data_IF_670288932223
#
_entry.id   IF_670288932223
#
_cell.length_a   1.000
_cell.length_b   1.000
_cell.length_c   1.000
_cell.angle_alpha   90.00
_cell.angle_beta   90.00
_cell.angle_gamma   90.00
#
_symmetry.space_group_name_H-M   'P 1'
#
loop_
_entity.id
_entity.type
_entity.pdbx_description
1 polymer ?
#
# COMPACT_ATOMS: atom_id res chain seq x y z
N UNK A 1 5.81 -1.37 -23.97
CA UNK A 1 5.22 0.31 -23.82
C UNK A 1 5.41 0.22 -22.13
N UNK A 2 5.83 1.42 -21.39
CA UNK A 2 5.18 1.49 -20.13
C UNK A 2 3.80 1.38 -19.37
N UNK A 3 4.17 0.15 -17.99
CA UNK A 3 2.61 0.14 -17.75
C UNK A 3 2.09 1.47 -17.10
N UNK A 4 1.71 2.53 -17.40
CA UNK A 4 0.43 3.39 -16.49
C UNK A 4 -0.22 2.94 -15.53
N UNK A 5 1.20 3.69 -14.32
CA UNK A 5 0.46 3.50 -12.83
C UNK A 5 -0.56 4.74 -12.38
N UNK A 6 -1.30 4.49 -11.21
CA UNK A 6 -1.97 5.71 -10.78
C UNK A 6 -1.84 5.11 -9.51
N UNK A 7 -1.81 6.44 -8.62
CA UNK A 7 -1.86 6.06 -6.67
C UNK A 7 -3.01 6.80 -6.27
N UNK A 8 -3.58 6.20 -5.57
CA UNK A 8 -4.75 6.51 -4.78
C UNK A 8 -4.11 6.85 -3.61
N UNK A 9 -4.40 7.54 -2.78
CA UNK A 9 -3.79 7.70 -1.03
C UNK A 9 -2.19 8.34 -1.74
N UNK A 10 -1.75 9.84 -1.60
CA UNK A 10 -0.04 9.33 -1.20
C UNK A 10 0.16 10.13 -0.04
N UNK A 11 0.16 9.02 1.19
CA UNK A 11 0.30 8.64 2.50
C UNK A 11 1.82 8.02 2.48
N UNK A 12 1.84 7.40 3.73
CA UNK A 12 3.13 6.47 3.87
C UNK A 12 3.48 5.90 2.96
N UNK A 13 2.41 4.78 2.19
CA UNK A 13 3.06 3.33 1.06
C UNK A 13 2.84 4.28 -0.63
N UNK A 14 2.01 4.95 -0.43
CA UNK A 14 1.71 5.86 -1.86
C UNK A 14 2.99 6.43 -2.27
N UNK A 15 3.66 7.45 -1.37
CA UNK A 15 4.75 8.22 -1.41
C UNK A 15 6.03 7.00 -1.44
N UNK A 16 6.38 6.06 -0.87
CA UNK A 16 7.35 5.23 -0.62
C UNK A 16 7.56 4.43 -2.31
N UNK A 17 6.10 3.64 -2.51
CA UNK A 17 6.04 3.38 -3.80
C UNK A 17 6.32 4.28 -4.77
N UNK A 18 6.08 5.29 -4.50
CA UNK A 18 6.54 6.24 -5.57
C UNK A 18 7.88 6.71 -5.92
N UNK A 19 8.79 6.55 -4.55
CA UNK A 19 9.97 6.47 -4.86
C UNK A 19 10.87 5.71 -5.31
N UNK A 20 10.18 4.57 -5.62
CA UNK A 20 10.92 3.08 -6.05
C UNK A 20 10.58 3.09 -7.63
N UNK A 21 9.30 3.45 -7.84
CA UNK A 21 9.02 3.60 -9.23
C UNK A 21 9.56 4.54 -10.14
N UNK A 22 9.31 5.58 -9.64
CA UNK A 22 9.68 6.58 -9.95
C UNK A 22 11.13 6.70 -10.93
N UNK A 23 11.27 6.70 -12.30
CA UNK A 23 12.72 6.38 -13.23
C UNK A 23 12.66 5.27 -13.58
N UNK A 24 12.36 3.96 -12.73
CA UNK A 24 12.41 2.73 -12.64
C UNK A 24 11.96 2.34 -13.97
N UNK A 25 12.29 1.31 -14.73
CA UNK A 25 12.30 0.85 -16.18
C UNK A 25 10.65 0.08 -16.03
N UNK A 26 9.96 0.00 -17.16
CA UNK A 26 8.69 -0.64 -17.08
C UNK A 26 7.57 0.10 -16.52
N UNK A 27 7.41 1.12 -15.76
CA UNK A 27 6.45 1.54 -15.50
C UNK A 27 6.16 3.18 -15.44
N UNK A 28 4.90 3.57 -15.18
CA UNK A 28 5.32 5.45 -15.91
C UNK A 28 3.87 5.80 -14.47
N UNK A 29 4.56 7.06 -13.28
CA UNK A 29 3.49 7.23 -12.53
C UNK A 29 2.54 8.19 -13.01
N UNK A 30 2.01 8.28 -13.66
CA UNK A 30 0.60 9.51 -14.34
C UNK A 30 0.12 10.09 -13.62
N UNK A 31 -0.08 9.58 -12.49
CA UNK A 31 -1.52 10.25 -11.79
C UNK A 31 -1.64 9.91 -10.26
N UNK A 32 -1.51 11.12 -9.62
CA UNK A 32 -1.72 11.20 -8.04
C UNK A 32 -3.50 11.21 -7.32
N UNK A 33 -4.33 10.55 -6.69
CA UNK A 33 -5.14 11.23 -6.25
C UNK A 33 -5.21 11.35 -5.02
N UNK A 34 -5.35 12.64 -4.13
CA UNK A 34 -4.82 13.00 -2.25
C UNK A 34 -5.59 13.97 -2.11
N UNK A 35 -6.25 14.18 -1.11
CA UNK A 35 -7.29 14.82 -0.55
C UNK A 35 -6.15 16.71 0.04
N UNK A 36 -5.26 15.97 -0.04
CA UNK A 36 -4.05 16.83 0.58
C UNK A 36 -3.29 17.95 -0.68
N UNK A 37 -3.18 19.00 -0.20
CA UNK A 37 -2.73 20.24 -1.13
C UNK A 37 -1.44 19.72 -1.97
N UNK A 38 -1.50 20.11 -2.85
CA UNK A 38 0.03 19.23 -3.81
C UNK A 38 1.27 20.18 -2.73
N UNK A 39 1.11 21.31 -2.22
CA UNK A 39 2.36 21.81 -1.80
C UNK A 39 2.77 20.65 -0.26
N UNK A 40 1.70 20.11 0.52
CA UNK A 40 1.94 19.46 1.01
C UNK A 40 2.70 18.18 0.63
N UNK A 41 2.14 17.48 -0.44
CA UNK A 41 2.49 16.50 -0.74
C UNK A 41 3.70 16.35 -1.04
N UNK A 42 4.08 17.50 -1.84
CA UNK A 42 5.52 17.74 -2.58
C UNK A 42 6.73 17.72 -1.44
N UNK A 43 6.45 18.53 -0.25
CA UNK A 43 6.77 18.35 0.94
C UNK A 43 7.17 17.09 1.51
N UNK A 44 5.97 16.23 2.11
CA UNK A 44 6.22 14.93 2.28
C UNK A 44 6.79 14.11 1.59
N UNK A 45 6.61 14.29 0.33
CA UNK A 45 7.52 13.52 -0.81
C UNK A 45 9.03 13.59 -0.58
N UNK A 46 9.48 14.75 -0.35
CA UNK A 46 10.84 15.24 -0.29
C UNK A 46 11.73 14.83 1.18
N UNK A 47 10.82 14.76 2.13
CA UNK A 47 11.69 14.83 3.35
C UNK A 47 10.40 13.74 4.23
N UNK A 48 11.25 12.43 4.47
CA UNK A 48 10.83 11.48 5.81
C UNK A 48 11.69 10.95 6.83
N UNK A 49 10.97 11.18 7.77
CA UNK A 49 11.45 10.93 9.16
C UNK A 49 12.09 9.50 9.28
N UNK A 50 11.82 8.71 8.90
CA UNK A 50 11.97 7.57 8.51
C UNK A 50 12.82 7.22 7.38
N UNK A 51 12.60 6.87 6.31
CA UNK A 51 13.68 6.85 4.97
C UNK A 51 14.25 7.92 4.71
N UNK A 52 14.41 9.23 5.28
CA UNK A 52 15.45 9.88 5.00
C UNK A 52 14.72 10.89 3.43
N UNK A 53 15.55 11.93 3.07
CA UNK A 53 15.35 12.93 2.01
C UNK A 53 15.12 11.80 0.64
N UNK A 54 14.34 12.57 -0.24
CA UNK A 54 14.26 11.88 -1.32
C UNK A 54 15.41 12.25 -2.05
N UNK A 55 16.37 11.11 -2.76
CA UNK A 55 17.21 11.35 -3.26
C UNK A 55 17.07 11.74 -4.39
N UNK A 56 16.07 12.47 -5.13
CA UNK A 56 15.37 13.81 -6.07
C UNK A 56 14.94 14.97 -5.71
N UNK A 57 14.62 14.78 -4.38
CA UNK A 57 14.10 16.24 -3.78
C UNK A 57 14.29 17.60 -4.04
N UNK A 58 15.75 18.18 -4.52
CA UNK A 58 15.75 19.11 -4.90
C UNK A 58 14.98 19.35 -6.40
N UNK A 59 14.64 18.19 -6.93
CA UNK A 59 13.93 18.37 -8.46
C UNK A 59 12.38 18.11 -8.43
N UNK A 60 11.62 18.37 -6.95
CA UNK A 60 10.30 18.05 -6.64
C UNK A 60 9.85 19.50 -6.50
N UNK A 61 8.57 20.07 -7.36
CA UNK A 61 8.53 21.25 -7.25
C UNK A 61 6.56 20.81 -7.35
N UNK A 62 6.24 21.78 -6.45
CA UNK A 62 4.35 21.52 -6.04
C UNK A 62 4.09 22.62 -7.25
N UNK A 63 2.96 22.13 -8.39
CA UNK A 63 2.30 23.02 -8.94
C UNK A 63 0.96 23.19 -8.33
N UNK A 64 -0.14 23.92 -8.82
CA UNK A 64 -1.29 24.19 -8.36
C UNK A 64 -2.43 22.94 -7.74
N UNK A 65 -2.12 22.11 -9.08
CA UNK A 65 -3.17 20.96 -9.03
C UNK A 65 -1.92 19.53 -9.45
N UNK A 66 -0.65 20.06 -9.41
CA UNK A 66 0.53 18.78 -9.58
C UNK A 66 1.45 18.73 -9.16
N UNK A 67 2.44 18.18 -8.92
CA UNK A 67 3.80 17.56 -8.45
C UNK A 67 4.76 17.61 -9.67
N UNK A 68 5.79 18.35 -10.19
CA UNK A 68 7.33 17.58 -10.71
C UNK A 68 7.70 17.57 -10.24
N UNK A 69 8.70 16.37 -10.52
CA UNK A 69 9.82 15.58 -10.38
C UNK A 69 10.40 15.68 -11.41
N UNK A 70 11.53 15.55 -11.15
CA UNK A 70 13.21 15.96 -12.37
C UNK A 70 12.04 15.87 -13.53
N UNK A 71 11.54 17.34 -14.06
CA UNK A 71 10.84 17.74 -14.82
C UNK A 71 9.59 17.29 -15.58
N UNK A 72 9.39 16.12 -14.78
CA UNK A 72 8.01 15.12 -15.44
C UNK A 72 7.19 15.77 -14.45
N UNK A 73 5.45 16.16 -14.66
CA UNK A 73 4.71 17.01 -14.43
C UNK A 73 3.68 15.44 -14.29
N UNK A 74 3.32 15.45 -12.63
CA UNK A 74 2.22 14.33 -12.37
C UNK A 74 1.11 14.91 -11.65
N UNK A 75 -0.12 14.74 -12.44
CA UNK A 75 -1.33 15.23 -11.62
C UNK A 75 -1.31 15.01 -10.77
N UNK A 76 -2.17 15.92 -9.60
CA UNK A 76 -3.04 15.49 -8.77
C UNK A 76 -4.68 15.55 -8.39
N UNK A 77 -5.15 14.64 -8.27
CA UNK A 77 -6.55 14.95 -8.29
C UNK A 77 -7.25 14.90 -6.68
N UNK A 78 -7.91 15.38 -6.17
CA UNK A 78 -8.46 15.25 -5.33
C UNK A 78 -10.27 15.20 -4.80
N UNK A 79 -10.30 13.76 -5.47
CA UNK A 79 -11.96 13.09 -5.21
C UNK A 79 -11.92 12.10 -4.04
N UNK A 80 -12.22 12.16 -3.43
CA UNK A 80 -12.77 11.41 -2.48
C UNK A 80 -13.55 10.12 -2.71
N UNK A 81 -14.66 9.94 -4.00
CA UNK A 81 -14.86 9.13 -4.65
C UNK A 81 -14.17 8.62 -6.07
N UNK A 82 -13.53 7.45 -5.54
CA UNK A 82 -12.63 6.83 -6.49
C UNK A 82 -13.39 6.63 -8.07
N UNK A 83 -14.76 6.93 -7.93
CA UNK A 83 -15.36 6.14 -8.98
C UNK A 83 -15.75 7.50 -10.07
N UNK A 84 -15.19 8.87 -9.42
CA UNK A 84 -14.98 10.35 -9.99
C UNK A 84 -13.89 10.72 -10.90
N UNK A 85 -12.63 9.40 -10.80
CA UNK A 85 -11.43 9.69 -11.37
C UNK A 85 -11.32 9.29 -12.91
N UNK A 86 -10.52 10.05 -13.40
CA UNK A 86 -10.33 9.55 -15.10
C UNK A 86 -9.49 8.70 -15.22
N UNK A 87 -9.50 7.57 -14.67
CA UNK A 87 -8.65 6.14 -14.72
C UNK A 87 -8.84 6.02 -16.35
N UNK A 88 -9.69 6.00 -16.90
CA UNK A 88 -9.94 5.41 -18.34
C UNK A 88 -9.51 6.38 -19.70
N UNK A 89 -9.82 7.70 -19.28
CA UNK A 89 -9.27 9.09 -20.01
C UNK A 89 -8.07 8.85 -20.12
N UNK A 90 -6.89 9.30 -18.97
CA UNK A 90 -5.79 9.05 -19.23
C UNK A 90 -5.12 8.11 -18.95
N UNK A 91 -5.66 6.54 -19.71
CA UNK A 91 -5.32 5.37 -20.05
C UNK A 91 -4.75 4.63 -18.79
N UNK A 92 -4.95 4.82 -17.29
CA UNK A 92 -4.49 3.77 -16.85
C UNK A 92 -4.41 2.27 -16.47
N UNK A 93 -3.06 1.89 -16.73
CA UNK A 93 -3.39 0.33 -16.45
C UNK A 93 -3.41 -0.32 -14.96
N UNK A 94 -2.79 0.33 -13.93
CA UNK A 94 -3.09 -0.03 -12.67
C UNK A 94 -3.00 0.96 -11.72
N UNK A 95 -3.75 0.66 -10.56
CA UNK A 95 -3.95 1.89 -9.55
C UNK A 95 -3.72 1.57 -8.43
N UNK A 96 -2.40 1.81 -7.92
CA UNK A 96 -2.06 1.51 -6.27
C UNK A 96 -3.26 1.85 -5.31
N UNK A 97 -3.98 1.18 -4.82
CA UNK A 97 -4.81 1.95 -3.88
C UNK A 97 -4.03 1.80 -2.43
N UNK A 98 -3.73 2.68 -1.77
CA UNK A 98 -2.95 3.23 -0.89
C UNK A 98 -3.87 4.02 0.07
N UNK A 99 -4.97 4.41 0.27
CA UNK A 99 -5.83 5.17 0.85
C UNK A 99 -5.94 4.23 1.91
N UNK A 100 -6.36 2.71 2.37
CA UNK A 100 -6.98 2.01 3.71
C UNK A 100 -8.48 2.29 3.51
N UNK A 101 -9.44 2.64 2.26
CA UNK A 101 -10.44 3.00 2.43
C UNK A 101 -10.38 2.17 1.65
N UNK A 102 -10.47 1.66 0.74
CA UNK A 102 -10.94 0.83 -0.61
C UNK A 102 -10.34 -0.54 -0.47
N UNK A 103 -10.38 -1.07 0.88
CA UNK A 103 -10.13 -2.31 1.11
C UNK A 103 -11.03 -3.63 0.99
N UNK A 104 -11.46 -3.82 0.04
CA UNK A 104 -12.31 -5.10 -0.56
C UNK A 104 -12.27 -5.17 -1.89
N UNK A 105 -12.69 -6.30 -2.78
CA UNK A 105 -12.66 -6.35 -3.87
C UNK A 105 -14.55 -5.68 -4.32
N UNK A 106 -15.28 -5.14 -3.56
CA UNK A 106 -16.59 -4.76 -3.99
C UNK A 106 -16.32 -2.77 -3.35
N UNK A 107 -15.63 -2.40 -2.65
CA UNK A 107 -15.50 -1.19 -3.06
C UNK A 107 -14.03 -0.68 -4.17
N UNK A 108 -12.87 -1.54 -3.98
CA UNK A 108 -11.95 -1.30 -4.76
C UNK A 108 -12.27 -1.29 -6.77
N UNK A 109 -13.67 -2.07 -6.75
CA UNK A 109 -14.11 -2.13 -8.33
C UNK A 109 -14.80 -0.69 -8.90
N UNK A 110 -14.42 0.27 -7.72
CA UNK A 110 -14.76 1.87 -8.17
C UNK A 110 -13.77 1.99 -9.13
N UNK A 111 -12.34 2.01 -8.92
CA UNK A 111 -11.38 1.97 -9.99
C UNK A 111 -11.21 1.57 -11.22
N UNK A 112 -12.25 0.16 -11.09
CA UNK A 112 -12.20 -0.70 -12.10
C UNK A 112 -13.24 -0.12 -13.12
N UNK A 113 -14.59 0.65 -12.52
CA UNK A 113 -15.34 1.32 -12.87
C UNK A 113 -14.89 2.34 -13.60
N UNK A 114 -14.06 3.17 -13.10
CA UNK A 114 -13.73 4.70 -13.11
C UNK A 114 -12.47 4.19 -14.60
N UNK A 115 -12.40 2.91 -15.01
CA UNK A 115 -11.65 2.58 -16.38
C UNK A 115 -10.20 2.08 -15.66
N UNK A 116 -9.16 2.02 -15.02
CA UNK A 116 -8.31 0.89 -14.54
C UNK A 116 -8.61 -0.29 -14.77
N UNK A 117 -7.25 -0.48 -16.03
CA UNK A 117 -7.49 -1.91 -16.16
C UNK A 117 -7.13 -3.22 -14.52
N UNK A 118 -6.60 -2.91 -13.82
CA UNK A 118 -6.24 -3.87 -12.94
C UNK A 118 -6.43 -2.76 -11.45
N UNK A 119 -6.66 -3.32 -9.99
CA UNK A 119 -6.44 -2.41 -9.22
C UNK A 119 -5.25 -3.70 -7.92
N UNK A 120 -4.11 -2.63 -7.05
CA UNK A 120 -3.31 -3.63 -6.26
C UNK A 120 -3.96 -2.71 -4.94
N UNK A 121 -4.46 -3.33 -4.18
CA UNK A 121 -4.39 -3.21 -2.61
C UNK A 121 -3.44 -3.15 -2.15
N UNK A 122 -2.57 -2.10 -1.29
CA UNK A 122 -1.99 -2.29 -0.37
C UNK A 122 -2.61 -2.43 1.38
N UNK A 123 -2.86 -3.45 1.34
CA UNK A 123 -3.38 -3.94 2.76
C UNK A 123 -4.26 -4.95 2.24
N UNK A 124 -4.50 -5.89 3.47
CA UNK A 124 -5.47 -6.68 3.61
C UNK A 124 -6.95 -6.68 3.22
N UNK A 125 -7.12 -7.24 2.37
CA UNK A 125 -8.71 -6.95 1.75
C UNK A 125 -9.81 -7.79 1.83
N UNK A 126 -9.44 -8.52 2.49
CA UNK A 126 -10.98 -10.06 2.43
C UNK A 126 -10.03 -11.10 1.96
N UNK A 127 -10.81 -12.38 1.41
CA UNK A 127 -10.83 -13.64 1.16
C UNK A 127 -11.70 -13.90 -0.37
N UNK A 128 -12.04 -12.90 -0.85
CA UNK A 128 -12.96 -13.19 -2.18
C UNK A 128 -12.24 -12.35 -3.26
N UNK A 129 -10.66 -12.31 -2.82
CA UNK A 129 -9.66 -12.03 -3.78
C UNK A 129 -8.10 -12.63 -3.81
N UNK A 130 -7.29 -12.18 -4.65
CA UNK A 130 -5.93 -13.23 -4.41
C UNK A 130 -4.77 -12.30 -3.95
N UNK A 131 -4.46 -12.90 -2.23
CA UNK A 131 -3.51 -11.99 -1.84
C UNK A 131 -2.57 -12.79 -1.99
N UNK A 132 -1.53 -11.56 -2.46
CA UNK A 132 -0.29 -12.37 -2.92
C UNK A 132 1.27 -11.11 -2.18
N UNK A 133 2.17 -11.86 -1.81
CA UNK A 133 3.64 -11.49 -1.40
C UNK A 133 4.43 -11.89 -2.45
N UNK A 134 5.06 -10.95 -2.79
CA UNK A 134 6.16 -10.77 -4.04
C UNK A 134 7.29 -11.94 -3.46
N UNK A 135 7.73 -12.81 -4.36
CA UNK A 135 8.68 -14.00 -3.80
C UNK A 135 7.86 -14.98 -3.44
N UNK A 136 7.08 -14.67 -2.86
CA UNK A 136 6.34 -16.14 -1.71
C UNK A 136 5.31 -16.84 -2.90
N UNK A 137 4.53 -16.04 -3.42
CA UNK A 137 3.54 -16.79 -4.13
C UNK A 137 2.72 -15.86 -5.20
N UNK A 138 3.54 -14.74 -5.69
CA UNK A 138 3.42 -14.11 -6.72
C UNK A 138 3.19 -14.59 -8.07
N UNK A 139 3.61 -16.34 -8.60
CA UNK A 139 3.50 -17.19 -9.72
C UNK A 139 2.05 -17.65 -9.64
N UNK A 140 1.54 -17.52 -8.69
CA UNK A 140 -0.23 -18.44 -8.59
C UNK A 140 -0.91 -17.02 -9.33
N UNK A 141 -0.35 -16.09 -9.34
CA UNK A 141 -1.78 -14.48 -9.74
C UNK A 141 -1.95 -15.15 -11.67
N UNK A 142 -3.11 -14.91 -11.49
CA UNK A 142 -4.02 -15.40 -13.15
C UNK A 142 -3.68 -13.99 -13.84
N UNK A 143 -3.84 -13.82 -15.08
CA UNK A 143 -4.10 -12.44 -15.59
C UNK A 143 -5.20 -12.33 -16.00
N UNK A 144 -6.27 -13.05 -15.25
CA UNK A 144 -7.92 -12.73 -15.14
C UNK A 144 -7.70 -11.94 -14.26
N UNK A 145 -7.01 -11.81 -12.88
CA UNK A 145 -7.97 -10.70 -11.43
C UNK A 145 -7.53 -9.55 -11.98
N UNK A 146 -8.14 -8.84 -11.82
CA UNK A 146 -8.12 -7.44 -11.90
C UNK A 146 -7.76 -6.73 -10.24
N UNK A 147 -8.20 -7.37 -9.36
CA UNK A 147 -8.36 -6.73 -8.28
C UNK A 147 -7.73 -7.34 -7.71
N UNK A 148 -6.11 -7.04 -6.99
CA UNK A 148 -5.49 -8.32 -5.84
C UNK A 148 -4.86 -7.28 -5.09
N UNK A 149 -4.73 -7.85 -3.79
CA UNK A 149 -4.14 -7.47 -2.31
C UNK A 149 -2.96 -7.72 -2.06
N UNK A 150 -2.11 -6.43 -2.25
CA UNK A 150 -0.44 -6.75 -1.70
C UNK A 150 -0.29 -7.02 0.33
N UNK A 151 -1.54 -7.69 0.99
CA UNK A 151 -1.31 -8.24 2.22
C UNK A 151 -0.75 -7.16 3.13
N UNK A 152 -0.79 -6.97 4.46
CA UNK A 152 -0.24 -6.13 5.42
C UNK A 152 1.36 -6.28 5.21
N UNK A 153 2.11 -5.13 5.98
CA UNK A 153 3.16 -5.17 6.12
C UNK A 153 3.60 -6.11 7.07
N UNK A 154 3.20 -6.93 7.99
CA UNK A 154 3.72 -7.57 8.99
C UNK A 154 3.61 -9.33 8.14
N UNK A 155 2.63 -9.00 6.68
CA UNK A 155 2.65 -10.50 6.37
C UNK A 155 3.19 -10.87 5.64
N UNK A 156 4.23 -9.53 4.62
CA UNK A 156 5.15 -9.08 3.48
C UNK A 156 6.20 -9.22 4.52
N UNK A 157 6.61 -9.30 5.80
CA UNK A 157 7.65 -9.48 6.73
C UNK A 157 7.80 -11.16 7.01
N UNK A 158 6.52 -11.64 7.39
CA UNK A 158 6.89 -13.20 7.82
C UNK A 158 6.63 -13.90 6.93
N UNK A 159 5.83 -13.77 5.87
CA UNK A 159 6.12 -14.63 4.54
C UNK A 159 6.79 -15.19 3.93
N UNK A 160 8.02 -14.06 3.66
CA UNK A 160 9.55 -14.52 3.16
C UNK A 160 10.20 -15.22 4.03
N UNK A 161 10.11 -14.97 4.94
CA UNK A 161 10.48 -15.79 6.32
C UNK A 161 10.16 -17.43 6.67
N UNK A 162 9.07 -17.35 7.11
CA UNK A 162 8.37 -18.40 6.90
C UNK A 162 8.81 -19.41 5.69
N UNK A 163 8.67 -19.30 4.43
CA UNK A 163 8.60 -19.72 2.92
C UNK A 163 10.41 -20.30 2.99
N UNK A 164 11.16 -19.48 3.35
CA UNK A 164 12.43 -19.88 3.89
C UNK A 164 12.66 -20.97 4.41
N UNK A 165 12.46 -21.13 5.80
CA UNK A 165 12.26 -22.08 6.64
C UNK A 165 11.66 -22.73 6.69
N UNK A 166 10.44 -22.91 6.07
CA UNK A 166 9.67 -24.06 5.97
C UNK A 166 10.41 -25.27 4.60
N UNK A 167 10.80 -24.27 3.61
CA UNK A 167 11.51 -24.90 2.17
C UNK A 167 12.33 -25.94 2.68
N UNK A 168 13.59 -24.74 3.65
CA UNK A 168 14.47 -25.89 4.46
C UNK A 168 14.36 -27.07 5.64
N UNK A 169 13.25 -27.16 6.16
CA UNK A 169 12.74 -27.65 6.85
C UNK A 169 11.84 -27.62 7.61
N UNK A 170 10.44 -28.70 7.10
CA UNK A 170 8.70 -28.32 6.86
C UNK A 170 8.27 -27.67 8.53
N UNK A 171 7.80 -26.98 8.85
CA UNK A 171 7.18 -26.22 9.91
C UNK A 171 5.83 -26.93 10.43
N UNK A 172 6.48 -27.22 11.59
CA UNK A 172 4.79 -28.73 12.28
C UNK A 172 4.29 -27.24 12.97
N UNK A 173 4.57 -26.52 13.78
CA UNK A 173 3.78 -25.73 14.34
C UNK A 173 4.68 -23.98 15.04
N UNK A 174 4.07 -23.14 14.64
CA UNK A 174 4.85 -21.93 15.79
C UNK A 174 3.74 -20.97 16.27
N UNK A 175 4.57 -20.09 16.97
CA UNK A 175 3.65 -18.81 17.62
C UNK A 175 4.54 -17.61 16.65
N UNK A 176 3.74 -16.85 16.39
CA UNK A 176 4.54 -15.09 15.78
C UNK A 176 4.07 -14.39 16.61
N UNK A 177 5.32 -13.29 17.36
CA UNK A 177 5.14 -12.14 18.11
C UNK A 177 6.01 -11.18 16.90
N UNK A 178 4.91 -9.95 17.06
CA UNK A 178 5.79 -8.76 16.11
C UNK A 178 6.17 -7.81 17.13
N UNK A 179 7.11 -7.46 16.93
CA UNK A 179 7.68 -5.90 17.39
C UNK A 179 7.65 -5.16 16.15
N UNK A 180 6.85 -3.82 16.28
CA UNK A 180 6.45 -3.35 15.56
C UNK A 180 6.36 -1.88 15.36
N UNK A 181 7.10 -0.85 14.37
CA UNK A 181 7.15 0.23 14.50
C UNK A 181 5.61 1.27 14.88
N UNK A 182 5.44 2.14 15.46
CA UNK A 182 4.23 2.22 15.27
C UNK A 182 3.45 2.89 14.08
N UNK A 183 2.81 3.42 13.05
CA UNK A 183 2.04 3.54 12.34
C UNK A 183 0.80 4.79 12.14
N UNK A 184 0.31 5.41 11.82
CA UNK A 184 -0.61 6.35 11.31
C UNK A 184 -2.25 5.94 11.64
N UNK A 185 -2.40 4.47 11.41
CA UNK A 185 -3.50 4.04 11.90
C UNK A 185 -3.94 3.98 13.42
N UNK A 186 -2.55 4.01 14.41
CA UNK A 186 -2.84 3.85 15.36
C UNK A 186 -3.49 4.83 15.99
N UNK A 187 -3.80 5.91 15.45
CA UNK A 187 -4.06 7.65 15.90
C UNK A 187 -3.12 8.22 17.54
N UNK A 188 -1.83 7.93 17.29
CA UNK A 188 -0.91 8.03 18.06
C UNK A 188 -1.26 9.46 18.22
N UNK A 189 -0.52 9.80 19.66
CA UNK A 189 -1.03 11.16 20.52
C UNK A 189 -2.69 10.97 21.55
N UNK A 190 -3.21 9.51 21.34
CA UNK A 190 -4.21 9.79 22.04
C UNK A 190 -5.67 10.18 21.36
N UNK A 191 -5.67 10.11 20.20
CA UNK A 191 -6.06 10.03 19.04
C UNK A 191 -7.72 9.50 19.09
N UNK A 192 -8.67 9.49 18.62
CA UNK A 192 -9.90 9.08 18.56
C UNK A 192 -10.29 8.04 17.71
N UNK A 193 -9.83 6.55 18.39
CA UNK A 193 -9.54 4.86 17.18
C UNK A 193 -10.94 5.17 16.67
N UNK A 194 -10.73 4.73 15.32
CA UNK A 194 -11.52 4.41 14.55
C UNK A 194 -12.13 2.89 14.28
N UNK A 195 -11.76 2.41 15.17
CA UNK A 195 -11.77 0.55 15.43
C UNK A 195 -12.28 0.18 16.59
N UNK A 196 -12.39 1.19 17.58
CA UNK A 196 -12.65 0.91 19.16
C UNK A 196 -11.62 0.11 19.72
N UNK A 197 -10.72 -0.18 19.47
CA UNK A 197 -9.31 -0.58 20.56
C UNK A 197 -8.81 0.52 21.60
N UNK A 198 -9.35 0.52 22.30
CA UNK A 198 -8.73 1.95 23.35
C UNK A 198 -7.37 1.64 23.56
N UNK A 199 -7.36 0.48 23.42
CA UNK A 199 -5.86 0.21 24.06
C UNK A 199 -4.84 0.83 22.92
N UNK A 200 -5.10 1.04 21.80
CA UNK A 200 -4.34 1.49 20.23
C UNK A 200 -3.83 3.07 20.50
N UNK A 201 -4.77 3.98 20.74
CA UNK A 201 -4.49 5.35 20.49
C UNK A 201 -3.91 5.76 21.64
N UNK A 202 -2.47 5.49 21.52
CA UNK A 202 -1.94 5.84 22.82
C UNK A 202 -0.16 6.81 21.89
N UNK A 203 0.54 7.13 23.45
CA UNK A 203 1.96 8.06 23.14
C UNK A 203 3.11 6.75 22.32
N UNK A 204 2.68 6.78 21.57
CA UNK A 204 3.53 5.61 20.79
C UNK A 204 5.09 5.58 21.07
N UNK A 205 5.74 6.62 20.95
CA UNK A 205 7.02 6.90 21.01
C UNK A 205 8.04 6.82 22.04
N UNK A 206 6.47 6.81 23.47
CA UNK A 206 6.96 6.44 25.35
C UNK A 206 6.36 5.75 25.61
N UNK A 207 5.75 4.60 25.14
CA UNK A 207 4.73 3.47 25.69
C UNK A 207 5.25 2.14 24.57
N UNK A 208 4.95 0.79 24.91
CA UNK A 208 4.89 -0.16 24.09
C UNK A 208 3.27 -0.63 24.12
N UNK A 209 3.13 -0.52 22.67
CA UNK A 209 1.31 -0.38 22.44
C UNK A 209 0.61 -1.83 22.20
N UNK A 210 0.03 -2.39 22.93
CA UNK A 210 -0.19 -3.75 22.22
C UNK A 210 -1.24 -3.16 20.89
N UNK A 211 -1.33 -4.20 20.11
CA UNK A 211 -2.30 -4.21 19.22
C UNK A 211 -2.33 -5.97 18.53
N UNK A 212 -3.51 -6.04 17.92
CA UNK A 212 -4.07 -7.28 17.56
C UNK A 212 -3.37 -7.15 15.89
N UNK A 213 -2.75 -8.33 15.57
CA UNK A 213 -2.89 -8.39 13.95
C UNK A 213 -3.36 -9.99 13.15
N UNK A 214 -3.61 -10.03 12.12
CA UNK A 214 -3.92 -10.89 11.48
C UNK A 214 -3.40 -11.51 10.27
N UNK A 215 -1.48 -11.10 10.79
CA UNK A 215 -0.75 -12.26 9.69
C UNK A 215 -0.70 -13.61 10.12
N UNK A 216 -0.69 -13.86 11.15
CA UNK A 216 -1.12 -15.44 11.51
C UNK A 216 -1.57 -16.13 10.52
N UNK A 217 -2.75 -15.46 10.74
CA UNK A 217 -4.26 -16.20 9.61
C UNK A 217 -3.91 -15.74 8.32
N UNK A 218 -3.38 -14.63 7.86
CA UNK A 218 -2.90 -14.62 6.54
C UNK A 218 -1.95 -15.14 5.79
N UNK A 219 -1.02 -16.16 6.89
CA UNK A 219 0.14 -16.98 6.28
C UNK A 219 -0.43 -17.93 5.64
N UNK A 220 -1.34 -18.55 5.78
CA UNK A 220 -2.12 -19.51 5.18
C UNK A 220 -2.76 -19.34 3.86
N UNK A 221 -3.17 -17.95 3.43
CA UNK A 221 -3.38 -17.40 1.82
C UNK A 221 -2.21 -17.64 1.07
N UNK A 222 -1.32 -17.38 1.88
CA UNK A 222 -0.04 -17.17 0.55
C UNK A 222 1.03 -18.43 0.83
N UNK A 223 1.07 -19.14 1.65
CA UNK A 223 1.84 -20.28 1.85
C UNK A 223 1.04 -21.45 2.30
N UNK A 224 0.25 -22.00 1.63
CA UNK A 224 -1.23 -22.65 2.12
C UNK A 224 -0.68 -24.23 3.19
N UNK A 225 0.74 -24.77 2.94
CA UNK A 225 0.95 -25.51 3.65
C UNK A 225 1.28 -25.09 5.05
N UNK A 226 1.03 -23.83 5.72
CA UNK A 226 1.45 -23.48 6.72
C UNK A 226 -0.06 -23.05 7.36
N UNK A 227 -1.30 -23.47 6.90
CA UNK A 227 -2.43 -23.02 7.45
C UNK A 227 -3.11 -23.97 8.72
N UNK A 228 -3.20 -23.34 9.60
CA UNK A 228 -3.33 -24.17 10.68
C UNK A 228 -2.49 -24.57 11.52
N UNK A 229 -1.23 -24.17 11.35
CA UNK A 229 0.35 -24.25 12.01
C UNK A 229 0.95 -23.24 12.86
#
# INVERSE_FOLDING_TARGET
MAVKVAINGFGRIGRLAFRQMFGAEGYEVVAINDLTSPKMLAHLLKYDSTQGTYALADTVEAGEDSITVDGKEIKIYAKANAAELPWGEIGVDVVLECTGFYTSKAKAQAHIDAGAKKVVISAPAGNDLPTIVYNVNHETLSKDENIISAASCTTNCLAPMAKALNDLAAIKSGIMCTIHAYTGDQMTLDGPQRKGDLRRSRAAAVNIVPNSTGAAKAIGLVIPELNGK
#
